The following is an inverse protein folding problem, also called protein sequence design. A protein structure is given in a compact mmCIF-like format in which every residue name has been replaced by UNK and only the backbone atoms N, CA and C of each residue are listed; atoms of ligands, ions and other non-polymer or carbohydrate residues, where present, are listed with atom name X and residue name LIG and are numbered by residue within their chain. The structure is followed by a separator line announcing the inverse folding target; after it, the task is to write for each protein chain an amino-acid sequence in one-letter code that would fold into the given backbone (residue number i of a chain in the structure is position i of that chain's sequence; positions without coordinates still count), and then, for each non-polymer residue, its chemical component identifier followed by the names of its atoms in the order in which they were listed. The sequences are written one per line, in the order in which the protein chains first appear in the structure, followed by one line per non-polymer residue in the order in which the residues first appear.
data_IF_363253967015
#
_entry.id   IF_363253967015
#
_cell.length_a   1.000
_cell.length_b   1.000
_cell.length_c   1.000
_cell.angle_alpha   90.00
_cell.angle_beta   90.00
_cell.angle_gamma   90.00
#
_symmetry.space_group_name_H-M   'P 1'
#
loop_
_entity.id
_entity.type
_entity.pdbx_description
1 polymer ?
#
# COMPACT_ATOMS: atom_id res chain seq x y z
N UNK A 1 38.27 -47.14 -7.81
CA UNK A 1 37.49 -47.32 -6.67
C UNK A 1 37.38 -46.35 -5.88
N UNK A 2 35.54 -46.23 -5.40
CA UNK A 2 35.29 -44.49 -4.67
C UNK A 2 36.05 -44.17 -4.16
N UNK A 3 36.30 -42.83 -4.43
CA UNK A 3 36.42 -41.56 -3.12
C UNK A 3 34.71 -41.02 -3.13
N UNK A 4 34.00 -40.96 -2.09
CA UNK A 4 32.76 -39.73 -2.39
C UNK A 4 33.17 -39.08 -1.22
N UNK A 5 32.66 -37.70 -0.66
CA UNK A 5 32.97 -37.33 0.03
C UNK A 5 32.36 -37.13 1.22
N UNK A 6 32.12 -36.19 2.32
CA UNK A 6 31.12 -36.06 3.32
C UNK A 6 29.98 -34.84 2.77
N UNK A 7 29.10 -35.30 2.50
CA UNK A 7 27.99 -34.26 2.51
C UNK A 7 28.02 -33.94 3.75
N UNK A 8 28.38 -32.08 3.69
CA UNK A 8 27.72 -31.66 4.87
C UNK A 8 26.32 -30.74 5.04
N UNK A 9 26.01 -30.68 6.17
CA UNK A 9 24.47 -30.30 6.39
C UNK A 9 24.65 -28.69 6.71
N UNK A 10 24.01 -28.41 5.19
CA UNK A 10 23.95 -26.82 4.90
C UNK A 10 22.15 -27.07 5.03
N UNK A 11 21.82 -26.76 6.23
CA UNK A 11 20.18 -26.51 6.33
C UNK A 11 19.87 -25.14 5.37
N UNK A 12 19.53 -25.38 4.71
CA UNK A 12 18.04 -23.94 3.67
C UNK A 12 17.63 -23.13 4.95
N UNK A 13 18.15 -22.48 5.42
CA UNK A 13 17.00 -21.57 6.37
C UNK A 13 15.71 -20.81 5.45
N UNK A 14 14.87 -21.21 5.11
CA UNK A 14 13.76 -20.58 4.44
C UNK A 14 13.59 -19.59 5.88
N UNK A 15 14.20 -18.32 5.89
CA UNK A 15 13.90 -16.78 5.61
C UNK A 15 13.05 -16.61 5.40
N UNK A 16 11.55 -17.02 5.91
CA UNK A 16 9.94 -16.35 5.56
C UNK A 16 10.11 -14.88 6.22
N UNK A 17 10.66 -14.32 5.04
CA UNK A 17 10.56 -12.68 5.81
C UNK A 17 8.94 -12.56 5.90
N UNK A 18 8.53 -12.84 7.09
CA UNK A 18 7.82 -12.25 7.84
C UNK A 18 7.17 -10.82 7.40
N UNK A 19 6.88 -10.46 7.37
CA UNK A 19 6.63 -8.91 6.95
C UNK A 19 5.67 -8.09 8.50
N UNK A 20 6.59 -8.17 9.39
CA UNK A 20 5.31 -7.44 10.33
C UNK A 20 4.41 -6.85 10.48
N UNK A 21 4.08 -5.78 9.33
CA UNK A 21 3.44 -5.15 9.26
C UNK A 21 1.88 -5.74 8.26
N UNK A 22 2.41 -6.71 7.50
CA UNK A 22 1.15 -7.60 6.71
C UNK A 22 0.84 -8.62 7.53
N UNK A 23 0.93 -8.52 9.02
CA UNK A 23 0.76 -9.92 10.15
C UNK A 23 -0.33 -9.22 10.63
N UNK A 24 -0.66 -8.19 10.62
CA UNK A 24 -0.66 -7.40 11.60
C UNK A 24 -3.10 -7.73 11.25
N UNK A 25 -3.34 -7.53 10.29
CA UNK A 25 -4.74 -7.62 10.12
C UNK A 25 -5.40 -9.02 9.32
N UNK A 26 -4.70 -9.97 9.97
CA UNK A 26 -5.18 -11.29 9.78
C UNK A 26 -5.87 -12.06 11.47
N UNK A 27 -4.88 -11.32 12.15
CA UNK A 27 -4.81 -11.36 13.60
C UNK A 27 -5.91 -11.22 13.68
N UNK A 28 -6.59 -12.40 14.69
CA UNK A 28 -8.32 -12.33 15.20
C UNK A 28 -9.48 -12.24 14.44
N UNK A 29 -8.81 -11.98 13.46
CA UNK A 29 -9.96 -11.75 12.28
C UNK A 29 -11.16 -13.10 12.14
N UNK A 30 -12.62 -12.90 12.44
CA UNK A 30 -13.61 -13.84 12.73
C UNK A 30 -14.33 -13.80 11.55
N UNK A 31 -14.73 -13.29 10.61
CA UNK A 31 -15.38 -13.12 9.51
C UNK A 31 -14.58 -12.06 8.33
N UNK A 32 -14.40 -12.20 6.96
CA UNK A 32 -14.40 -11.34 6.01
C UNK A 32 -15.37 -11.65 4.76
N UNK A 33 -15.88 -10.72 4.64
CA UNK A 33 -16.91 -10.87 3.23
C UNK A 33 -16.70 -9.78 2.50
N UNK A 34 -15.63 -10.06 0.91
CA UNK A 34 -15.56 -8.84 0.24
C UNK A 34 -16.96 -8.36 -0.43
N UNK A 35 -17.93 -9.59 -0.63
CA UNK A 35 -19.01 -9.63 -1.56
C UNK A 35 -18.79 -9.72 -3.29
N UNK A 36 -17.85 -10.23 -3.59
CA UNK A 36 -17.08 -9.94 -5.12
C UNK A 36 -18.25 -11.68 -5.44
N UNK A 37 -19.46 -11.24 -6.07
CA UNK A 37 -20.46 -12.32 -6.77
C UNK A 37 -20.60 -13.82 -5.69
N UNK A 38 -20.27 -13.42 -4.20
CA UNK A 38 -20.97 -14.39 -3.42
C UNK A 38 -20.60 -13.86 -1.48
N UNK A 39 -20.97 -14.95 -0.91
CA UNK A 39 -21.42 -14.69 0.48
C UNK A 39 -20.60 -15.31 1.11
N UNK A 40 -19.46 -15.54 0.85
CA UNK A 40 -18.62 -16.62 1.09
C UNK A 40 -17.99 -15.95 2.08
N UNK A 41 -17.62 -16.67 3.55
CA UNK A 41 -16.38 -15.65 4.63
C UNK A 41 -15.20 -16.57 3.63
N UNK A 42 -14.01 -15.54 3.60
CA UNK A 42 -12.70 -15.97 3.13
C UNK A 42 -11.93 -15.33 4.81
N UNK A 43 -11.84 -16.07 5.82
CA UNK A 43 -11.62 -15.95 7.12
C UNK A 43 -11.53 -17.88 7.03
N UNK A 44 -10.47 -18.47 7.62
CA UNK A 44 -10.50 -19.41 8.45
C UNK A 44 -11.93 -20.63 8.78
N UNK A 45 -12.55 -18.94 9.27
CA UNK A 45 -13.95 -19.96 10.13
C UNK A 45 -15.60 -19.95 9.05
N UNK A 46 -15.22 -20.08 7.81
CA UNK A 46 -16.54 -19.76 6.97
C UNK A 46 -17.99 -19.90 7.50
N UNK A 47 -17.85 -18.71 7.81
CA UNK A 47 -19.30 -17.80 8.35
C UNK A 47 -19.80 -17.47 7.25
N UNK A 48 -20.37 -18.60 6.04
CA UNK A 48 -20.90 -17.98 4.91
C UNK A 48 -22.30 -17.42 5.05
N UNK A 49 -22.66 -16.68 4.42
CA UNK A 49 -23.48 -15.82 4.72
C UNK A 49 -24.87 -16.62 3.51
N UNK A 50 -25.97 -16.83 4.59
CA UNK A 50 -27.27 -16.91 3.82
C UNK A 50 -28.05 -15.93 3.31
N UNK A 51 -28.48 -16.02 2.15
CA UNK A 51 -29.62 -14.61 1.94
C UNK A 51 -31.04 -14.75 2.17
N UNK A 52 -31.36 -13.93 2.84
CA UNK A 52 -32.87 -14.08 3.22
C UNK A 52 -33.63 -13.13 2.08
N UNK A 53 -34.77 -13.26 1.29
CA UNK A 53 -35.18 -12.49 0.02
C UNK A 53 -34.55 -11.93 -0.99
N UNK A 54 -33.30 -12.48 -1.25
CA UNK A 54 -32.56 -12.47 -2.47
C UNK A 54 -31.74 -11.09 -2.15
N UNK A 55 -31.12 -10.07 -1.31
CA UNK A 55 -30.52 -9.31 -1.67
C UNK A 55 -29.34 -8.93 -2.86
N UNK A 56 -28.76 -8.28 -3.65
CA UNK A 56 -28.36 -8.35 -4.88
C UNK A 56 -27.34 -7.83 -5.29
N UNK A 57 -25.95 -8.38 -5.76
CA UNK A 57 -25.34 -8.23 -6.02
C UNK A 57 -25.03 -6.72 -6.89
N UNK A 58 -24.49 -5.79 -6.95
CA UNK A 58 -24.28 -4.46 -7.42
C UNK A 58 -22.56 -4.25 -7.50
N UNK A 59 -22.47 -2.73 -7.87
CA UNK A 59 -21.29 -1.88 -7.79
C UNK A 59 -20.42 -1.67 -6.25
N UNK A 60 -19.51 -1.68 -6.41
CA UNK A 60 -18.90 -0.73 -5.08
C UNK A 60 -18.32 0.33 -5.18
N UNK A 61 -17.42 0.59 -4.35
CA UNK A 61 -16.74 1.98 -4.16
C UNK A 61 -15.67 2.49 -5.17
N UNK A 62 -15.50 1.32 -6.77
CA UNK A 62 -14.41 1.49 -7.91
C UNK A 62 -15.44 1.39 -8.75
N UNK A 63 -16.57 1.04 -8.87
CA UNK A 63 -17.41 1.32 -10.00
C UNK A 63 -17.49 -0.06 -10.31
N UNK A 64 -16.98 -1.35 -10.11
CA UNK A 64 -16.46 -2.71 -9.93
C UNK A 64 -17.72 -3.85 -10.16
N UNK A 65 -17.93 -4.66 -11.01
CA UNK A 65 -19.71 -5.24 -11.27
C UNK A 65 -19.31 -6.53 -10.09
N UNK A 66 -20.83 -6.20 -9.56
CA UNK A 66 -21.09 -6.90 -8.58
C UNK A 66 -20.12 -7.42 -7.23
N UNK A 67 -19.73 -6.40 -7.09
CA UNK A 67 -18.55 -6.69 -5.57
C UNK A 67 -19.15 -5.38 -4.51
N UNK A 68 -20.34 -5.81 -4.59
CA UNK A 68 -21.20 -5.27 -3.48
C UNK A 68 -22.47 -5.49 -3.50
N UNK A 69 -22.92 -5.68 -1.90
CA UNK A 69 -24.50 -6.04 -1.72
C UNK A 69 -25.78 -5.10 -1.38
N UNK A 70 -26.56 -4.92 -2.23
CA UNK A 70 -27.50 -4.10 -2.45
C UNK A 70 -28.85 -4.50 -1.40
N UNK A 71 -29.38 -3.24 -0.71
CA UNK A 71 -30.15 -4.25 0.47
C UNK A 71 -31.54 -3.27 0.04
N UNK A 72 -33.46 -3.68 -0.28
CA UNK A 72 -33.81 -3.33 -0.31
C UNK A 72 -34.83 -1.93 0.72
N UNK A 73 -34.17 -2.31 2.04
CA UNK A 73 -35.14 -1.35 2.77
C UNK A 73 -36.76 -1.57 3.43
N UNK A 74 -37.32 -3.60 3.06
CA UNK A 74 -38.31 -3.58 3.42
C UNK A 74 -38.52 -5.37 4.24
N UNK A 75 -37.57 -6.06 3.14
CA UNK A 75 -37.27 -7.77 3.96
C UNK A 75 -35.95 -8.23 3.52
N UNK A 76 -35.39 -7.65 2.56
CA UNK A 76 -33.74 -8.63 1.99
C UNK A 76 -32.93 -8.39 3.07
N UNK A 77 -32.31 -9.51 3.67
CA UNK A 77 -30.60 -9.55 4.72
C UNK A 77 -30.13 -10.62 4.25
N UNK A 78 -28.81 -10.16 5.02
CA UNK A 78 -28.20 -12.01 4.97
C UNK A 78 -27.83 -12.58 6.34
N UNK A 79 -28.01 -13.42 6.44
CA UNK A 79 -27.86 -14.21 8.15
C UNK A 79 -26.77 -15.31 7.86
N UNK A 80 -25.68 -14.85 8.69
CA UNK A 80 -25.07 -15.43 9.17
C UNK A 80 -24.66 -16.79 9.80
N UNK A 81 -26.15 -16.62 10.81
CA UNK A 81 -26.17 -17.87 11.78
C UNK A 81 -25.45 -17.29 13.01
N UNK A 82 -25.19 -18.18 13.68
CA UNK A 82 -24.05 -17.99 15.60
C UNK A 82 -22.89 -17.88 15.57
N UNK A 83 -22.64 -16.36 14.70
CA UNK A 83 -20.96 -16.41 14.35
C UNK A 83 -20.66 -16.23 15.61
N UNK A 84 -19.49 -16.42 15.92
CA UNK A 84 -18.67 -16.50 17.15
C UNK A 84 -18.08 -15.52 17.89
N UNK A 85 -19.10 -14.08 18.63
CA UNK A 85 -18.44 -12.75 18.88
C UNK A 85 -18.86 -12.91 20.46
N UNK A 86 -19.43 -14.03 20.82
CA UNK A 86 -20.06 -13.98 22.48
C UNK A 86 -19.00 -13.92 22.99
N UNK A 87 -18.89 -13.49 24.20
CA UNK A 87 -18.20 -13.35 25.71
C UNK A 87 -17.14 -12.86 25.53
N UNK A 88 -17.24 -12.09 24.17
CA UNK A 88 -15.56 -11.62 24.12
C UNK A 88 -15.57 -10.23 24.74
N UNK A 89 -14.61 -9.87 25.58
CA UNK A 89 -14.18 -8.98 25.97
C UNK A 89 -13.03 -7.84 25.22
N UNK A 90 -13.12 -8.01 23.63
CA UNK A 90 -12.59 -7.15 22.54
C UNK A 90 -13.36 -7.62 21.38
N UNK A 91 -13.83 -6.59 21.03
CA UNK A 91 -14.26 -6.92 19.62
C UNK A 91 -13.85 -5.51 18.24
N UNK A 92 -13.99 -6.15 17.47
CA UNK A 92 -14.29 -4.57 16.35
C UNK A 92 -14.60 -5.09 14.97
N UNK A 93 -15.27 -4.09 14.29
CA UNK A 93 -15.97 -4.45 13.11
C UNK A 93 -15.48 -3.30 12.33
N UNK A 94 -15.48 -3.50 10.38
CA UNK A 94 -15.04 -2.48 9.54
C UNK A 94 -15.84 -2.95 8.19
N UNK A 95 -16.73 -1.90 8.18
CA UNK A 95 -17.58 -2.26 7.22
C UNK A 95 -17.70 -0.60 5.88
N UNK A 96 -17.96 -0.94 4.26
CA UNK A 96 -18.53 0.45 3.80
C UNK A 96 -19.69 0.50 3.69
N UNK A 97 -20.33 1.42 3.92
CA UNK A 97 -21.54 1.27 3.43
C UNK A 97 -22.23 2.68 2.79
N UNK A 98 -23.26 2.55 2.13
CA UNK A 98 -24.14 3.44 1.31
C UNK A 98 -25.49 3.65 1.34
N UNK A 99 -26.11 4.31 1.98
CA UNK A 99 -27.28 4.53 2.14
C UNK A 99 -28.22 5.25 1.35
N UNK A 100 -29.29 4.27 0.76
CA UNK A 100 -30.02 5.11 -0.61
C UNK A 100 -31.15 5.49 0.26
N UNK A 101 -31.70 5.49 1.81
CA UNK A 101 -32.64 5.97 2.35
C UNK A 101 -32.51 5.68 4.03
N UNK A 102 -32.82 6.49 4.65
CA UNK A 102 -32.59 6.39 5.69
C UNK A 102 -33.48 7.13 6.87
N UNK A 103 -34.52 6.10 7.63
CA UNK A 103 -35.55 6.68 8.34
C UNK A 103 -35.20 7.57 9.52
N UNK A 104 -35.61 8.14 10.07
CA UNK A 104 -35.66 10.19 10.88
C UNK A 104 -35.87 9.13 12.23
N UNK A 105 -35.18 9.33 13.12
CA UNK A 105 -35.28 8.51 14.40
C UNK A 105 -34.58 9.38 15.32
N UNK A 106 -34.87 10.49 16.39
CA UNK A 106 -34.33 11.28 17.26
C UNK A 106 -34.55 10.74 18.73
N UNK A 107 -34.87 9.50 18.65
CA UNK A 107 -34.43 8.52 19.98
C UNK A 107 -33.56 8.83 20.38
N UNK A 108 -33.01 7.91 21.29
CA UNK A 108 -31.84 7.89 22.09
C UNK A 108 -31.19 6.39 22.63
N UNK A 109 -31.40 5.21 21.36
CA UNK A 109 -30.91 4.31 21.76
C UNK A 109 -29.80 3.75 19.98
N UNK A 110 -29.34 2.66 20.02
CA UNK A 110 -29.13 2.17 18.76
C UNK A 110 -29.67 0.78 18.48
N UNK A 111 -30.90 0.56 19.06
CA UNK A 111 -31.16 -0.84 18.77
C UNK A 111 -32.82 -0.57 19.11
N UNK A 112 -33.26 0.45 18.48
CA UNK A 112 -34.64 0.72 18.21
C UNK A 112 -35.60 -0.05 17.55
N UNK A 113 -36.97 0.03 17.13
CA UNK A 113 -37.58 -0.18 16.25
C UNK A 113 -37.57 1.92 15.56
N UNK A 114 -37.54 1.56 14.06
CA UNK A 114 -37.09 2.69 13.33
C UNK A 114 -35.59 3.24 13.35
N UNK A 115 -35.01 2.27 13.18
CA UNK A 115 -33.11 2.58 12.81
C UNK A 115 -32.87 1.47 11.78
N UNK A 116 -31.67 1.83 10.67
CA UNK A 116 -31.46 1.20 9.62
C UNK A 116 -30.38 0.50 10.10
N UNK A 117 -30.94 -1.13 10.26
CA UNK A 117 -29.39 -1.24 11.26
C UNK A 117 -28.82 -2.16 9.99
N UNK A 118 -27.56 -2.24 9.86
CA UNK A 118 -26.38 -2.57 9.28
C UNK A 118 -26.13 -3.40 9.55
N UNK A 119 -25.31 -4.01 10.83
CA UNK A 119 -24.80 -4.72 11.36
C UNK A 119 -25.92 -4.87 12.30
N UNK A 120 -26.45 -6.54 12.77
CA UNK A 120 -26.53 -7.09 14.43
C UNK A 120 -26.80 -7.81 14.75
N UNK A 121 -26.42 -8.20 16.02
CA UNK A 121 -26.23 -9.79 16.29
C UNK A 121 -27.77 -9.58 17.60
N UNK A 122 -28.62 -9.66 17.43
CA UNK A 122 -30.29 -9.96 18.23
C UNK A 122 -30.81 -10.60 18.50
N UNK A 123 -31.93 -10.70 19.26
CA UNK A 123 -32.50 -11.61 19.83
C UNK A 123 -34.13 -11.69 20.37
N UNK A 124 -34.31 -12.43 21.46
CA UNK A 124 -35.88 -12.03 21.84
C UNK A 124 -35.80 -11.41 22.94
N UNK A 125 -35.10 -11.35 24.01
CA UNK A 125 -34.73 -10.84 25.32
C UNK A 125 -33.70 -10.06 25.66
N UNK A 126 -32.43 -10.38 25.25
CA UNK A 126 -31.10 -9.91 25.61
C UNK A 126 -30.40 -10.04 23.92
N UNK A 127 -29.98 -8.85 23.64
CA UNK A 127 -29.12 -8.73 22.60
C UNK A 127 -27.83 -8.58 22.80
N UNK A 128 -26.76 -8.57 21.97
CA UNK A 128 -25.33 -8.59 21.94
C UNK A 128 -24.64 -7.36 21.50
N UNK A 129 -24.76 -7.36 20.15
CA UNK A 129 -24.15 -5.83 19.08
C UNK A 129 -24.77 -5.54 18.23
N UNK A 130 -25.11 -3.90 18.19
CA UNK A 130 -25.59 -3.28 16.78
C UNK A 130 -24.62 -2.19 15.85
N UNK A 131 -24.92 -2.07 14.68
CA UNK A 131 -24.34 -0.79 14.29
C UNK A 131 -25.79 -0.21 13.18
N UNK A 132 -25.98 0.78 13.69
CA UNK A 132 -27.55 1.67 13.26
C UNK A 132 -27.06 2.83 12.43
N UNK A 133 -27.53 2.85 11.73
CA UNK A 133 -27.68 4.33 10.99
C UNK A 133 -29.40 5.01 10.95
N UNK A 134 -29.38 6.26 11.41
CA UNK A 134 -30.55 7.15 11.32
C UNK A 134 -30.33 8.37 10.22
N UNK A 135 -31.67 9.29 9.73
CA UNK A 135 -31.00 10.23 8.84
C UNK A 135 -30.14 11.44 9.81
N UNK A 136 -30.36 11.24 11.49
CA UNK A 136 -29.85 11.93 12.33
C UNK A 136 -28.03 11.48 12.75
N UNK A 137 -28.01 10.64 12.66
CA UNK A 137 -26.60 10.34 13.25
C UNK A 137 -26.17 8.73 13.12
N UNK A 138 -25.33 8.44 13.47
CA UNK A 138 -24.87 7.12 13.87
C UNK A 138 -24.52 6.75 15.10
N UNK A 139 -24.90 4.98 15.39
CA UNK A 139 -24.82 4.32 16.38
C UNK A 139 -24.22 3.09 16.18
N UNK A 140 -23.12 2.70 17.71
CA UNK A 140 -22.63 1.12 17.50
C UNK A 140 -23.37 1.20 19.22
N UNK A 141 -23.65 -0.01 19.45
CA UNK A 141 -24.43 -0.28 20.54
C UNK A 141 -23.06 -2.23 20.77
N UNK A 142 -23.47 -2.08 22.14
CA UNK A 142 -22.96 -3.55 22.97
C UNK A 142 -24.27 -3.68 24.23
N UNK A 143 -23.80 -4.71 24.28
CA UNK A 143 -24.65 -5.11 26.01
C UNK A 143 -23.13 -6.32 26.25
N UNK A 144 -23.21 -5.43 27.59
CA UNK A 144 -22.22 -6.43 28.26
C UNK A 144 -22.56 -6.15 29.57
N UNK A 145 -24.00 -7.05 30.30
CA UNK A 145 -24.59 -6.64 31.23
C UNK A 145 -25.20 -5.66 31.68
N UNK A 146 -25.32 -4.54 30.45
CA UNK A 146 -25.91 -3.26 30.48
C UNK A 146 -25.97 -2.78 28.97
N UNK A 147 -27.03 -2.05 28.57
CA UNK A 147 -26.91 -1.48 27.20
C UNK A 147 -25.78 -0.33 27.18
N UNK A 148 -24.57 -0.15 26.36
CA UNK A 148 -23.72 0.36 26.36
C UNK A 148 -23.84 0.96 24.42
N UNK A 149 -24.95 2.09 24.29
CA UNK A 149 -24.53 2.78 22.58
C UNK A 149 -23.53 3.87 23.03
N UNK A 150 -22.78 3.89 21.89
CA UNK A 150 -22.39 5.47 21.85
C UNK A 150 -22.32 5.72 19.91
N UNK A 151 -22.69 7.34 19.88
CA UNK A 151 -23.16 8.00 19.08
C UNK A 151 -22.20 8.93 17.70
N UNK A 152 -22.65 9.15 16.71
CA UNK A 152 -21.94 9.76 16.21
C UNK A 152 -22.87 10.62 15.64
N UNK A 153 -23.21 12.25 16.18
CA UNK A 153 -24.30 13.27 16.02
C UNK A 153 -24.30 14.07 14.98
N UNK A 154 -24.00 13.27 13.56
CA UNK A 154 -24.14 13.76 12.31
C UNK A 154 -24.81 12.99 11.02
N UNK A 155 -25.59 13.51 10.23
CA UNK A 155 -26.61 12.87 9.42
C UNK A 155 -25.52 12.32 8.26
N UNK A 156 -25.59 11.01 8.43
CA UNK A 156 -24.68 10.22 7.08
C UNK A 156 -25.43 10.21 5.63
N UNK A 157 -24.87 10.70 4.86
CA UNK A 157 -24.98 11.19 3.33
C UNK A 157 -25.29 9.80 2.33
N UNK A 158 -26.88 10.08 2.17
CA UNK A 158 -27.55 9.57 0.95
C UNK A 158 -27.01 9.25 -0.21
N UNK A 159 -26.55 8.26 -0.69
CA UNK A 159 -25.66 7.84 -2.07
C UNK A 159 -24.19 8.18 -1.76
N UNK A 160 -23.67 8.31 -0.71
CA UNK A 160 -22.28 8.63 -0.96
C UNK A 160 -21.97 6.71 0.05
N UNK A 161 -20.31 6.17 -0.77
CA UNK A 161 -19.85 5.07 -0.03
C UNK A 161 -19.39 6.13 0.97
N UNK A 162 -19.40 5.29 2.58
CA UNK A 162 -18.59 5.85 3.74
C UNK A 162 -18.20 4.71 4.28
N UNK A 163 -16.22 4.55 4.90
CA UNK A 163 -16.33 3.85 5.51
C UNK A 163 -16.74 4.13 7.57
N UNK A 164 -16.74 2.89 7.72
CA UNK A 164 -17.28 3.14 9.01
C UNK A 164 -16.66 1.67 10.14
N UNK A 165 -16.12 2.13 11.23
CA UNK A 165 -15.29 0.91 11.71
C UNK A 165 -15.63 1.27 13.63
N UNK A 166 -16.04 0.35 14.15
CA UNK A 166 -16.34 0.09 15.79
C UNK A 166 -15.66 -0.64 16.47
N UNK A 167 -14.51 0.23 17.49
CA UNK A 167 -13.59 -1.29 18.54
C UNK A 167 -14.84 -1.11 20.32
N UNK A 168 -14.54 -1.78 20.73
CA UNK A 168 -14.49 -2.13 22.13
C UNK A 168 -13.78 -3.15 22.41
N UNK A 169 -13.38 -2.62 24.08
CA UNK A 169 -12.55 -3.25 24.64
C UNK A 169 -11.57 -2.53 25.72
N UNK A 170 -11.00 -3.45 26.48
CA UNK A 170 -10.59 -3.00 28.23
C UNK A 170 -11.46 -1.25 28.39
N UNK A 171 -12.38 -1.82 28.57
CA UNK A 171 -13.25 -0.50 28.83
C UNK A 171 -13.57 0.86 28.35
N UNK A 172 -13.63 0.72 26.86
CA UNK A 172 -13.75 2.03 25.78
C UNK A 172 -14.10 1.50 24.74
N UNK A 173 -15.29 2.06 24.26
CA UNK A 173 -15.93 2.17 23.08
C UNK A 173 -15.26 3.37 22.30
N UNK A 174 -15.05 2.94 21.01
CA UNK A 174 -14.79 3.71 20.10
C UNK A 174 -15.52 3.32 18.92
N UNK A 175 -15.45 4.58 17.81
CA UNK A 175 -16.65 4.85 16.85
C UNK A 175 -15.67 5.76 15.49
N UNK A 176 -15.39 5.30 14.51
CA UNK A 176 -14.54 5.69 13.52
C UNK A 176 -15.44 5.81 12.28
N UNK A 177 -15.22 7.46 11.41
CA UNK A 177 -15.56 7.37 10.10
C UNK A 177 -14.45 7.41 9.44
N UNK A 178 -14.26 6.84 7.82
CA UNK A 178 -13.34 7.35 6.99
C UNK A 178 -11.73 7.36 7.67
N UNK A 179 -11.25 6.24 8.61
CA UNK A 179 -10.45 5.94 9.27
C UNK A 179 -10.39 7.03 10.53
N UNK A 180 -11.14 8.01 10.63
CA UNK A 180 -10.91 9.13 11.49
C UNK A 180 -11.73 8.58 12.78
N UNK A 181 -11.59 9.06 14.26
CA UNK A 181 -12.26 8.91 15.18
C UNK A 181 -13.08 9.49 15.31
N UNK A 182 -14.41 9.37 15.63
CA UNK A 182 -15.58 10.42 15.87
C UNK A 182 -16.10 10.74 17.14
N UNK A 183 -16.29 9.42 17.75
CA UNK A 183 -16.95 8.87 19.31
C UNK A 183 -16.09 8.35 20.03
N UNK A 184 -15.72 8.77 21.01
CA UNK A 184 -15.13 7.35 22.14
C UNK A 184 -15.98 7.64 23.50
N UNK A 185 -16.35 6.91 24.00
CA UNK A 185 -17.00 6.44 25.58
C UNK A 185 -16.26 5.43 26.91
N UNK A 186 -16.30 5.65 27.96
CA UNK A 186 -16.11 4.84 28.88
C UNK A 186 -16.98 3.55 29.12
N UNK A 187 -16.89 2.36 29.24
CA UNK A 187 -17.80 1.41 29.37
C UNK A 187 -17.82 0.68 30.20
N UNK A 188 -18.16 -0.45 30.87
CA UNK A 188 -18.19 -2.04 31.55
C UNK A 188 -16.75 -2.44 30.84
N UNK A 189 -15.78 -3.01 31.54
CA UNK A 189 -14.99 -4.33 31.35
C UNK A 189 -15.19 -5.73 31.28
N UNK A 190 -16.60 -5.67 31.28
CA UNK A 190 -17.30 -6.92 31.16
C UNK A 190 -17.30 -7.11 29.59
N UNK A 191 -17.47 -8.63 29.69
CA UNK A 191 -17.47 -9.48 28.17
C UNK A 191 -18.89 -8.63 27.56
N UNK A 192 -19.24 -8.65 26.43
CA UNK A 192 -20.39 -9.14 25.36
C UNK A 192 -21.47 -10.21 25.69
N UNK A 193 -22.47 -9.69 26.06
CA UNK A 193 -23.31 -11.91 26.69
C UNK A 193 -23.16 -12.63 24.99
N UNK A 194 -23.11 -13.61 26.23
CA UNK A 194 -22.80 -14.89 25.25
C UNK A 194 -24.75 -15.63 25.32
N UNK A 195 -24.86 -15.55 24.26
CA UNK A 195 -25.69 -16.31 23.74
C UNK A 195 -26.31 -16.50 22.17
N UNK A 196 -26.87 -18.01 21.55
CA UNK A 196 -26.90 -18.17 20.03
C UNK A 196 -27.78 -16.74 19.56
N UNK A 197 -27.94 -15.70 19.69
CA UNK A 197 -28.35 -14.96 18.40
C UNK A 197 -27.67 -14.96 16.91
N UNK A 198 -28.49 -14.53 15.68
CA UNK A 198 -27.86 -14.97 14.81
C UNK A 198 -27.40 -13.29 14.15
N UNK A 199 -26.07 -13.48 13.92
CA UNK A 199 -25.52 -12.29 13.31
C UNK A 199 -26.45 -12.13 12.08
N UNK A 200 -26.16 -10.61 11.67
CA UNK A 200 -27.28 -10.55 10.23
C UNK A 200 -26.48 -9.41 9.78
N UNK A 201 -26.39 -8.93 8.25
CA UNK A 201 -26.38 -7.52 7.81
C UNK A 201 -27.55 -7.37 6.91
N UNK A 202 -27.91 -5.63 6.90
CA UNK A 202 -28.69 -5.47 6.31
C UNK A 202 -30.01 -5.01 7.03
N UNK A 203 -30.45 -5.84 8.27
CA UNK A 203 -31.77 -5.44 8.93
C UNK A 203 -32.35 -6.91 9.82
N UNK A 204 -33.39 -7.08 9.97
CA UNK A 204 -34.19 -7.93 10.65
C UNK A 204 -34.13 -7.36 12.22
N UNK A 205 -35.11 -7.39 13.14
CA UNK A 205 -35.05 -7.40 14.31
C UNK A 205 -35.97 -8.39 14.96
N UNK A 206 -36.27 -9.68 15.45
CA UNK A 206 -37.21 -10.48 15.83
C UNK A 206 -38.45 -10.12 16.01
N UNK A 207 -38.30 -8.69 16.56
CA UNK A 207 -39.69 -8.40 17.71
C UNK A 207 -40.41 -7.19 17.00
N UNK A 208 -39.25 -6.37 15.88
CA UNK A 208 -39.76 -5.10 15.75
C UNK A 208 -39.73 -5.39 13.63
N UNK A 209 -40.19 -4.41 12.96
CA UNK A 209 -40.72 -4.68 11.29
C UNK A 209 -39.62 -3.33 10.79
N UNK A 210 -39.56 -2.23 11.51
CA UNK A 210 -39.02 -0.77 10.63
C UNK A 210 -37.71 -0.64 11.15
N UNK A 211 -37.07 -1.94 10.17
CA UNK A 211 -35.95 -2.20 10.80
C UNK A 211 -34.24 -2.53 9.72
N UNK A 212 -34.99 -2.12 8.39
CA UNK A 212 -34.17 -2.80 7.31
C UNK A 212 -33.00 -2.01 6.20
N UNK A 213 -32.30 -2.04 6.22
CA UNK A 213 -31.54 -1.03 5.86
C UNK A 213 -31.62 -0.81 4.26
N UNK A 214 -31.36 0.24 3.25
CA UNK A 214 -31.78 0.56 2.08
C UNK A 214 -30.44 1.25 1.61
N UNK A 215 -29.79 0.84 0.70
CA UNK A 215 -28.63 1.01 0.45
C UNK A 215 -27.79 -0.05 -0.29
N UNK A 216 -25.87 0.17 -0.43
CA UNK A 216 -25.22 -0.92 -0.48
C UNK A 216 -24.20 -1.35 0.77
N UNK A 217 -23.85 -2.21 0.79
CA UNK A 217 -23.08 -2.66 1.84
C UNK A 217 -21.53 -3.35 1.14
N UNK A 218 -20.63 -3.06 1.48
CA UNK A 218 -19.32 -3.75 1.19
C UNK A 218 -18.24 -4.19 1.89
N UNK A 219 -17.28 -4.94 1.80
CA UNK A 219 -16.28 -5.86 2.31
C UNK A 219 -16.82 -5.39 4.45
N UNK A 220 -17.50 -6.23 5.04
CA UNK A 220 -17.94 -6.59 6.21
C UNK A 220 -16.32 -7.43 6.33
N UNK A 221 -15.97 -6.84 7.90
CA UNK A 221 -15.24 -7.57 8.54
C UNK A 221 -15.36 -7.32 10.11
N UNK A 222 -14.95 -8.27 10.69
CA UNK A 222 -15.31 -8.71 11.93
C UNK A 222 -13.56 -8.91 12.77
N UNK A 223 -13.32 -8.69 14.00
CA UNK A 223 -12.33 -8.93 14.72
C UNK A 223 -12.90 -9.25 16.03
N UNK A 224 -11.57 -10.41 16.84
CA UNK A 224 -11.63 -10.69 18.43
C UNK A 224 -10.54 -9.95 19.34
N UNK A 225 -10.19 -8.31 18.51
CA UNK A 225 -9.38 -7.95 18.88
C UNK A 225 -10.07 -6.35 18.86
N UNK A 226 -9.16 -5.52 19.62
CA UNK A 226 -9.11 -4.10 19.59
C UNK A 226 -8.86 -3.61 18.59
N UNK A 227 -8.84 -2.94 17.67
CA UNK A 227 -8.31 -2.61 16.10
C UNK A 227 -7.75 -0.92 16.44
N UNK A 228 -6.48 -0.71 16.52
CA UNK A 228 -6.00 0.77 16.77
C UNK A 228 -6.27 1.38 15.93
N UNK A 229 -6.11 3.17 15.69
CA UNK A 229 -6.44 4.22 14.86
C UNK A 229 -5.88 3.56 13.54
N UNK A 230 -4.77 3.25 13.49
CA UNK A 230 -3.50 3.26 12.66
C UNK A 230 -4.29 1.93 11.98
N UNK A 231 -4.61 1.25 12.48
CA UNK A 231 -5.08 -0.64 11.50
C UNK A 231 -6.79 -0.09 10.83
N UNK A 232 -6.88 1.07 11.49
CA UNK A 232 -8.49 1.33 11.16
C UNK A 232 -8.25 2.55 9.96
N UNK A 233 -7.32 2.91 10.09
CA UNK A 233 -6.71 3.78 9.15
C UNK A 233 -6.36 3.20 7.39
N UNK A 234 -5.75 2.48 8.16
CA UNK A 234 -5.33 1.18 6.92
C UNK A 234 -6.13 0.14 6.22
N UNK A 235 -6.97 -0.04 7.32
CA UNK A 235 -8.38 -1.06 6.59
C UNK A 235 -9.31 0.24 5.63
N UNK A 236 -9.30 1.67 6.51
CA UNK A 236 -10.38 2.59 5.33
C UNK A 236 -9.53 2.69 4.03
N UNK A 237 -7.98 2.73 3.77
CA UNK A 237 -7.33 3.60 2.73
C UNK A 237 -7.17 2.32 2.33
N UNK A 238 -6.83 0.58 2.20
CA UNK A 238 -6.99 -0.10 1.58
C UNK A 238 -7.84 -0.53 1.43
N UNK A 239 -8.71 -0.18 0.45
CA UNK A 239 -10.52 -0.38 0.42
C UNK A 239 -10.80 -1.17 -0.66
N UNK A 240 -9.09 -1.70 -0.81
CA UNK A 240 -9.58 -2.63 -2.29
C UNK A 240 -8.31 -4.08 -1.50
N UNK A 241 -8.92 -4.86 -1.48
CA UNK A 241 -8.65 -6.60 -0.88
C UNK A 241 -7.74 -6.23 0.21
N UNK A 242 -8.05 -7.21 1.00
CA UNK A 242 -6.83 -7.75 2.16
C UNK A 242 -6.40 -8.43 1.92
N UNK A 243 -5.42 -7.93 0.37
CA UNK A 243 -4.10 -8.37 0.01
C UNK A 243 -3.15 -7.36 -0.16
N UNK A 244 -1.35 -7.56 0.50
CA UNK A 244 -0.71 -7.20 -0.25
C UNK A 244 -0.62 -6.96 -2.06
N UNK A 245 -1.48 -6.52 -2.35
CA UNK A 245 -1.80 -6.16 -3.43
C UNK A 245 -0.76 -5.74 -4.79
N UNK A 246 0.12 -6.91 -4.79
CA UNK A 246 1.66 -6.88 -5.98
C UNK A 246 0.81 -6.08 -7.25
N UNK A 247 -0.33 -5.35 -7.47
CA UNK A 247 -0.88 -4.79 -8.31
C UNK A 247 -0.21 -3.80 -9.21
N UNK A 248 1.08 -3.24 -8.75
CA UNK A 248 1.92 -3.03 -9.28
C UNK A 248 3.54 -4.08 -9.72
N UNK A 249 3.30 -4.73 -8.67
CA UNK A 249 4.36 -5.59 -9.42
C UNK A 249 4.04 -7.19 -9.65
N UNK A 250 4.48 -6.72 -11.73
CA UNK A 250 3.88 -7.75 -12.24
C UNK A 250 5.08 -8.51 -12.68
N UNK A 251 4.42 -9.61 -12.81
CA UNK A 251 5.44 -11.12 -12.64
C UNK A 251 5.40 -12.11 -14.05
N UNK A 252 6.25 -12.28 -14.56
CA UNK A 252 5.91 -13.08 -16.12
C UNK A 252 6.06 -14.37 -15.90
N UNK A 253 7.31 -14.56 -14.70
CA UNK A 253 7.69 -15.97 -14.62
C UNK A 253 9.54 -15.93 -14.81
N UNK A 254 9.53 -14.93 -15.87
CA UNK A 254 11.32 -14.90 -16.42
C UNK A 254 11.78 -13.10 -15.60
N UNK A 255 10.75 -12.03 -15.67
CA UNK A 255 10.78 -10.64 -15.33
C UNK A 255 10.45 -10.10 -14.73
N UNK A 256 10.41 -9.32 -13.60
CA UNK A 256 9.78 -8.29 -12.85
C UNK A 256 10.18 -6.84 -12.52
N UNK A 257 8.55 -6.59 -13.32
CA UNK A 257 7.91 -4.96 -13.43
C UNK A 257 7.59 -4.27 -12.24
N UNK A 258 8.01 -3.14 -11.60
CA UNK A 258 7.27 -2.50 -10.78
C UNK A 258 6.58 -0.73 -10.91
N UNK A 259 5.34 -1.12 -10.92
CA UNK A 259 4.79 -0.06 -11.67
C UNK A 259 4.52 -0.14 -12.84
N UNK A 260 4.95 -0.81 -14.10
CA UNK A 260 4.94 -1.28 -15.48
C UNK A 260 4.52 -2.55 -16.05
N UNK A 261 3.80 -3.04 -16.45
CA UNK A 261 3.64 -4.76 -17.01
C UNK A 261 4.67 -5.10 -17.94
N UNK A 262 5.18 -4.19 -19.21
CA UNK A 262 6.20 -4.57 -20.01
C UNK A 262 7.66 -3.84 -19.45
N UNK A 263 8.41 -5.34 -18.95
CA UNK A 263 9.78 -4.95 -18.72
C UNK A 263 10.54 -4.12 -19.76
N UNK A 264 10.11 -4.11 -20.67
CA UNK A 264 11.37 -3.68 -22.26
C UNK A 264 12.29 -4.66 -22.43
N UNK A 265 12.21 -6.23 -22.30
CA UNK A 265 13.31 -6.93 -22.02
C UNK A 265 14.18 -7.06 -20.89
N UNK A 266 14.09 -5.68 -19.99
CA UNK A 266 14.90 -5.86 -19.18
C UNK A 266 14.17 -7.22 -17.83
N UNK A 267 14.93 -7.54 -17.49
CA UNK A 267 14.68 -8.82 -15.92
C UNK A 267 14.15 -7.88 -14.63
N UNK A 268 14.47 -6.77 -14.37
CA UNK A 268 13.82 -5.87 -13.66
C UNK A 268 13.64 -4.48 -14.25
N UNK A 269 12.41 -3.79 -13.88
CA UNK A 269 11.80 -2.57 -14.05
C UNK A 269 10.99 -1.68 -13.40
N UNK A 270 11.63 -0.77 -13.24
CA UNK A 270 10.52 0.30 -11.88
C UNK A 270 10.50 1.47 -12.52
N UNK A 271 8.88 1.82 -12.77
CA UNK A 271 8.25 2.56 -12.92
C UNK A 271 8.11 3.99 -11.89
N UNK A 272 9.63 4.21 -11.44
CA UNK A 272 9.42 5.00 -10.34
C UNK A 272 11.10 5.62 -9.69
N UNK A 273 11.39 5.74 -8.52
CA UNK A 273 12.44 6.40 -8.20
C UNK A 273 12.35 4.61 -7.03
N UNK A 274 13.66 4.71 -7.15
CA UNK A 274 14.50 3.35 -6.15
C UNK A 274 14.71 3.87 -5.30
N UNK A 275 15.15 2.79 -4.03
CA UNK A 275 16.28 3.62 -2.71
C UNK A 275 16.81 2.39 -2.61
N UNK A 276 17.86 2.08 -2.60
CA UNK A 276 18.52 1.12 -2.20
C UNK A 276 20.00 1.24 -1.29
N UNK A 277 20.37 0.38 -0.38
CA UNK A 277 22.18 0.63 -0.10
C UNK A 277 22.99 1.00 -0.40
N UNK A 278 23.26 -0.36 -1.71
CA UNK A 278 24.03 -0.77 -2.77
C UNK A 278 24.07 -0.85 -4.10
N UNK A 279 24.56 -0.95 -4.86
CA UNK A 279 24.23 -1.79 -6.66
C UNK A 279 25.55 -2.01 -7.16
N UNK A 280 25.87 -3.37 -7.21
CA UNK A 280 26.68 -3.36 -8.14
C UNK A 280 26.44 -4.10 -9.33
N UNK A 281 27.28 -3.53 -10.50
CA UNK A 281 26.95 -3.51 -11.94
C UNK A 281 27.83 -3.96 -12.47
N UNK A 282 28.01 -5.92 -12.53
CA UNK A 282 29.02 -6.57 -13.38
C UNK A 282 29.29 -6.78 -14.10
N UNK A 283 28.70 -6.36 -15.36
CA UNK A 283 28.79 -6.43 -16.32
C UNK A 283 29.00 -5.07 -17.69
N UNK A 284 30.08 -4.50 -17.47
CA UNK A 284 30.74 -3.52 -18.55
C UNK A 284 31.86 -4.43 -19.09
N UNK A 285 31.66 -4.98 -20.19
CA UNK A 285 32.81 -5.58 -20.75
C UNK A 285 34.19 -5.02 -21.19
N UNK A 286 34.69 -3.94 -21.35
CA UNK A 286 35.78 -3.38 -20.98
C UNK A 286 35.46 -1.95 -20.51
N UNK A 287 36.70 -2.10 -19.59
CA UNK A 287 36.59 -1.05 -18.55
C UNK A 287 37.92 -0.26 -19.42
N UNK A 288 37.91 1.19 -18.56
CA UNK A 288 38.59 2.11 -20.27
C UNK A 288 40.08 2.33 -19.79
N UNK A 289 40.43 1.01 -19.18
CA UNK A 289 42.23 1.21 -19.07
C UNK A 289 43.46 1.24 -20.13
N UNK A 290 42.48 0.99 -21.01
CA UNK A 290 42.98 0.89 -22.35
C UNK A 290 43.67 2.31 -23.17
N UNK A 291 43.09 3.66 -21.90
CA UNK A 291 43.33 4.99 -22.77
C UNK A 291 44.73 5.11 -22.57
N UNK A 292 45.38 4.42 -21.85
CA UNK A 292 47.29 4.54 -21.24
C UNK A 292 48.02 3.67 -22.15
N UNK A 293 46.91 3.01 -23.14
CA UNK A 293 48.02 2.24 -24.08
C UNK A 293 48.96 3.15 -25.11
N UNK A 294 49.96 2.70 -25.54
CA UNK A 294 50.84 3.56 -26.50
C UNK A 294 49.94 3.37 -27.70
N UNK A 295 48.94 2.36 -28.14
CA UNK A 295 48.08 2.53 -28.83
C UNK A 295 46.75 3.07 -29.30
N UNK A 296 46.41 4.30 -28.25
CA UNK A 296 45.48 4.92 -28.22
C UNK A 296 45.59 6.13 -28.64
N UNK A 297 44.35 6.58 -29.76
CA UNK A 297 44.74 7.52 -29.96
C UNK A 297 43.64 8.73 -30.12
N UNK A 298 44.54 9.33 -28.74
CA UNK A 298 44.14 10.17 -28.35
C UNK A 298 43.97 11.86 -29.38
N UNK A 299 42.45 12.22 -29.03
CA UNK A 299 42.21 13.11 -29.98
C UNK A 299 42.65 14.57 -29.65
N UNK A 300 43.21 15.05 -30.82
CA UNK A 300 43.42 16.88 -30.34
C UNK A 300 42.64 17.72 -29.75
N UNK A 301 42.87 18.43 -29.01
CA UNK A 301 42.23 19.88 -28.08
C UNK A 301 40.85 20.66 -29.07
N UNK A 302 41.87 20.99 -30.08
CA UNK A 302 40.97 22.17 -31.48
C UNK A 302 39.91 21.07 -31.95
N UNK A 303 40.24 19.61 -32.15
CA UNK A 303 38.85 18.62 -32.98
C UNK A 303 38.00 18.24 -31.81
N UNK A 304 38.08 18.38 -30.32
CA UNK A 304 37.41 18.56 -29.25
C UNK A 304 36.87 19.93 -28.99
N UNK A 305 37.17 20.96 -29.35
CA UNK A 305 36.55 22.36 -28.80
C UNK A 305 35.59 22.24 -30.49
N UNK A 306 36.39 22.35 -31.22
CA UNK A 306 34.96 22.04 -32.79
C UNK A 306 34.15 20.99 -33.05
N UNK A 307 34.21 19.88 -32.21
CA UNK A 307 33.20 18.79 -31.47
C UNK A 307 32.22 19.59 -30.72
N UNK A 308 32.80 19.94 -29.55
CA UNK A 308 31.39 20.45 -28.81
C UNK A 308 31.07 21.94 -29.72
N UNK A 309 31.78 22.60 -30.32
CA UNK A 309 30.98 23.45 -30.94
C UNK A 309 30.02 23.35 -31.99
N UNK A 310 29.90 22.19 -32.24
CA UNK A 310 29.16 21.65 -33.64
C UNK A 310 27.73 21.07 -32.83
N UNK A 311 28.45 20.48 -31.59
CA UNK A 311 27.54 19.37 -30.74
C UNK A 311 26.73 19.57 -29.83
N UNK A 312 27.75 20.92 -28.57
CA UNK A 312 26.77 21.39 -27.33
C UNK A 312 27.52 19.64 -26.07
N UNK A 313 27.98 18.83 -26.29
CA UNK A 313 28.73 18.10 -25.66
C UNK A 313 29.83 17.38 -26.13
N UNK A 314 30.41 16.58 -25.31
CA UNK A 314 31.91 16.25 -25.37
C UNK A 314 31.59 14.82 -26.51
N UNK A 315 32.76 14.21 -27.00
CA UNK A 315 32.17 12.95 -27.59
C UNK A 315 32.40 11.56 -26.88
N UNK A 316 31.57 10.51 -27.65
CA UNK A 316 30.78 9.37 -26.96
C UNK A 316 29.95 9.84 -25.75
N UNK A 317 30.44 10.67 -25.09
CA UNK A 317 28.64 11.17 -24.03
C UNK A 317 27.52 11.68 -24.89
N UNK A 318 26.24 11.06 -24.62
CA UNK A 318 25.20 11.04 -24.92
C UNK A 318 24.36 12.71 -24.90
N UNK A 319 23.78 12.90 -25.68
CA UNK A 319 23.18 14.41 -25.98
C UNK A 319 22.04 14.84 -24.59
N UNK A 320 21.42 15.55 -24.34
CA UNK A 320 20.29 16.17 -23.75
C UNK A 320 18.84 14.88 -23.98
N UNK A 321 19.03 15.19 -25.29
CA UNK A 321 18.10 14.73 -26.63
C UNK A 321 18.03 13.44 -26.59
N UNK A 322 19.13 12.39 -26.17
CA UNK A 322 19.61 11.00 -26.62
C UNK A 322 19.38 10.80 -24.67
N UNK A 323 19.59 11.52 -23.80
CA UNK A 323 18.88 11.36 -22.68
C UNK A 323 17.50 10.52 -22.15
N UNK A 324 16.56 11.89 -22.44
CA UNK A 324 15.46 12.29 -22.58
C UNK A 324 14.76 11.15 -23.51
N UNK A 325 15.50 10.48 -24.19
CA UNK A 325 14.51 9.96 -24.97
C UNK A 325 14.69 8.15 -24.72
N UNK A 326 15.86 7.66 -24.16
CA UNK A 326 16.56 6.23 -23.90
C UNK A 326 16.85 6.49 -22.39
N UNK A 327 17.02 6.95 -21.66
CA UNK A 327 17.61 6.76 -20.42
C UNK A 327 19.27 6.51 -20.54
N UNK A 328 19.80 6.34 -19.34
CA UNK A 328 21.53 6.05 -19.37
C UNK A 328 21.74 5.00 -18.80
N UNK A 329 22.16 3.80 -19.36
CA UNK A 329 23.14 2.48 -18.90
C UNK A 329 24.11 2.77 -17.90
N UNK A 330 23.28 3.15 -16.51
CA UNK A 330 24.69 3.16 -15.56
C UNK A 330 26.33 2.53 -15.53
N UNK A 331 26.28 1.77 -15.86
CA UNK A 331 27.57 0.70 -15.55
C UNK A 331 28.58 1.32 -17.04
N UNK A 332 28.13 1.58 -18.14
CA UNK A 332 28.38 2.19 -19.73
C UNK A 332 28.98 4.11 -19.48
N UNK A 333 27.79 4.36 -18.72
CA UNK A 333 27.65 5.83 -18.73
C UNK A 333 29.23 5.62 -17.22
N UNK A 334 29.55 5.10 -16.39
CA UNK A 334 30.60 5.01 -15.27
C UNK A 334 31.83 4.95 -16.20
N UNK A 335 31.36 4.09 -16.93
CA UNK A 335 33.18 3.94 -18.02
C UNK A 335 33.39 4.86 -18.55
N UNK A 336 32.39 4.93 -19.59
CA UNK A 336 32.72 6.48 -20.23
C UNK A 336 33.08 7.61 -19.05
N UNK A 337 32.69 8.08 -18.64
CA UNK A 337 32.84 9.44 -17.67
C UNK A 337 34.71 8.62 -16.68
N UNK A 338 34.76 7.57 -16.55
CA UNK A 338 36.39 7.16 -16.31
C UNK A 338 36.86 7.35 -17.53
N UNK A 339 36.46 6.97 -18.55
CA UNK A 339 37.30 7.20 -19.80
C UNK A 339 37.93 8.85 -20.29
N UNK A 340 36.71 9.50 -19.97
CA UNK A 340 36.91 10.96 -20.15
C UNK A 340 37.76 11.53 -19.02
N UNK A 341 38.33 11.02 -18.17
CA UNK A 341 38.78 11.36 -16.88
C UNK A 341 40.52 10.89 -16.93
N UNK A 342 40.25 9.70 -17.89
CA UNK A 342 41.49 9.14 -18.32
C UNK A 342 42.27 10.18 -19.93
N UNK A 343 41.68 10.49 -20.53
CA UNK A 343 41.78 11.44 -21.37
C UNK A 343 42.18 12.98 -21.17
N UNK A 344 41.06 13.21 -19.82
CA UNK A 344 41.69 14.86 -19.02
C UNK A 344 42.81 14.39 -18.71
N UNK A 345 43.14 13.51 -18.00
CA UNK A 345 44.66 13.04 -17.15
C UNK A 345 45.55 13.60 -18.32
N UNK A 346 45.57 12.91 -19.86
CA UNK A 346 46.40 13.01 -20.39
C UNK A 346 46.19 13.87 -21.38
N UNK A 347 45.99 14.58 -21.56
CA UNK A 347 45.70 16.71 -21.82
C UNK A 347 46.34 17.39 -20.70
N UNK A 348 46.50 16.83 -19.41
CA UNK A 348 46.73 17.79 -18.38
C UNK A 348 48.58 17.53 -18.05
N UNK A 349 48.83 16.39 -18.47
CA UNK A 349 49.90 15.80 -17.93
C UNK A 349 50.89 16.04 -19.17
N UNK A 350 50.46 16.60 -20.55
CA UNK A 350 51.08 17.37 -21.57
C UNK A 350 50.92 18.73 -21.73
N UNK A 351 49.73 19.32 -20.84
CA UNK A 351 49.91 20.60 -20.48
C UNK A 351 51.32 21.19 -19.77
N UNK A 352 51.14 20.41 -18.65
CA UNK A 352 52.29 20.56 -17.36
C UNK A 352 53.61 20.30 -18.76
N UNK A 353 54.18 19.08 -19.27
CA UNK A 353 55.00 19.19 -20.23
C UNK A 353 55.58 20.66 -20.91
N UNK A 354 54.22 21.18 -21.40
CA UNK A 354 54.60 22.18 -22.55
C UNK A 354 54.65 23.66 -21.89
N UNK A 355 54.14 24.02 -20.07
CA UNK A 355 54.16 24.68 -18.74
C UNK A 355 55.74 24.33 -18.60
N UNK A 356 56.45 23.61 -18.33
CA UNK A 356 57.78 23.34 -17.94
C UNK A 356 58.86 24.08 -19.41
N UNK A 357 58.39 23.32 -20.19
CA UNK A 357 59.36 24.08 -21.58
C UNK A 357 58.82 25.74 -21.56
N UNK A 358 57.80 26.13 -21.56
CA UNK A 358 57.61 27.87 -21.44
C UNK A 358 58.29 28.46 -20.26
N UNK A 359 58.09 27.90 -18.91
CA UNK A 359 58.60 28.66 -17.81
C UNK A 359 60.21 28.22 -18.25
N UNK A 360 61.40 27.15 -18.87
CA UNK A 360 62.68 27.28 -19.08
C UNK A 360 63.17 27.90 -20.33
N UNK A 361 62.24 28.28 -21.26
CA UNK A 361 62.22 29.41 -22.45
C UNK A 361 62.23 30.61 -21.44
N UNK A 362 61.51 31.15 -20.77
CA UNK A 362 61.34 32.46 -19.97
C UNK A 362 62.31 32.72 -19.54
N UNK A 363 62.87 31.77 -18.17
CA UNK A 363 64.17 31.80 -17.90
C UNK A 363 65.77 32.14 -18.52
N UNK A 364 65.87 31.51 -19.70
CA UNK A 364 66.53 32.00 -20.69
C UNK A 364 66.67 33.06 -21.86
N UNK A 365 65.41 33.67 -21.45
CA UNK A 365 64.97 35.14 -22.20
C UNK A 365 65.24 36.15 -21.00
N UNK A 366 65.18 35.87 -19.86
CA UNK A 366 65.42 36.88 -18.94
C UNK A 366 66.93 36.70 -18.74
N UNK A 367 67.86 35.81 -18.48
CA UNK A 367 68.92 36.20 -18.68
C UNK A 367 69.50 35.91 -19.88
N UNK A 368 69.09 36.63 -21.03
CA UNK A 368 69.70 36.85 -22.50
C UNK A 368 69.16 38.58 -22.37
N UNK A 369 67.87 38.93 -21.45
CA UNK A 369 67.75 40.42 -21.44
C UNK A 369 68.46 41.31 -20.36
N UNK A 370 69.16 39.60 -19.21
CA UNK A 370 69.97 40.97 -17.97
C UNK A 370 71.44 41.19 -18.58
N UNK A 371 72.16 40.11 -19.74
CA UNK A 371 73.14 40.22 -20.36
C UNK A 371 72.89 41.41 -21.17
N UNK A 372 71.70 42.04 -21.84
CA UNK A 372 72.04 43.08 -22.69
C UNK A 372 72.26 44.80 -21.76
N UNK A 373 70.54 44.29 -20.56
CA UNK A 373 70.73 45.77 -19.90
C UNK A 373 71.93 46.08 -19.06
N UNK A 374 73.26 44.70 -18.81
CA UNK A 374 74.42 44.97 -18.64
C UNK A 374 75.32 45.53 -19.24
N UNK A 375 75.10 46.43 -19.85
CA UNK A 375 75.88 46.97 -21.20
C UNK A 375 75.82 48.14 -21.69
#
# INVERSE_FOLDING_TARGET
MFKCYFAFLTIVCFFKIINTEAQVVERGLIGYWEFNGKLMDESVNSNNGTPINAPSFVKDRFENESQAIFFNGSNSFVDFGDVLIDGLNNFSFSVWVKPNFLISNPGNSGHSANENAVLHKVGGADDNLGFTLTAERVAFYIDNGADNTIFYESSPQLGTWTHYAGTFGSGLMNLYVNGQLVSSSSVSTASIIDNTNSLRLGGYHPNAADYFFKGSIDQLMLFNQVLTAEEVELIYRDGSSMGNDCSALFCDGNNIGIGIADTHGYKLAVAGKTITEEVNVSLVEHWPDYVFEETYNLRSLENIEKYISDKGHLPEIPSETEVANKGIDLGKMNAKLLQKIEELTLYLIEQNHQNKLQQAQIEELEKKISQLQNK
#
